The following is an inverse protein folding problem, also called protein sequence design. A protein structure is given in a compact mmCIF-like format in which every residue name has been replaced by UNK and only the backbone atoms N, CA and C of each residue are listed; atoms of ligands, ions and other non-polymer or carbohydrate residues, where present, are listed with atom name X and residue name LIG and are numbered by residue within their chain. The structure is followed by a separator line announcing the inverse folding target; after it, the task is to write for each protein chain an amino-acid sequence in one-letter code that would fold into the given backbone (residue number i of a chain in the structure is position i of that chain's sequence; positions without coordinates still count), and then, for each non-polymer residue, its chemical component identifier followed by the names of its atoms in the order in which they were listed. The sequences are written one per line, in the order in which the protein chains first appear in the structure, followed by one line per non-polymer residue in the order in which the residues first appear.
data_IF_372805853561
#
_entry.id   IF_372805853561
#
_cell.length_a   1.000
_cell.length_b   1.000
_cell.length_c   1.000
_cell.angle_alpha   90.00
_cell.angle_beta   90.00
_cell.angle_gamma   90.00
#
_symmetry.space_group_name_H-M   'P 1'
#
loop_
_entity.id
_entity.type
_entity.pdbx_description
1 polymer ?
#
# COMPACT_ATOMS: atom_id res chain seq x y z
N UNK A 1 -2.46 -13.64 6.25
CA UNK A 1 -4.21 -13.12 6.11
C UNK A 1 -4.93 -13.23 4.80
N UNK A 2 -5.99 -13.00 4.07
CA UNK A 2 -6.50 -13.06 2.95
C UNK A 2 -6.34 -11.78 2.67
N UNK A 3 -6.26 -11.30 1.36
CA UNK A 3 -6.55 -9.80 0.92
C UNK A 3 -7.49 -9.74 -0.12
N UNK A 4 -8.13 -8.90 0.57
CA UNK A 4 -9.34 -8.24 0.21
C UNK A 4 -9.48 -7.61 -1.30
N UNK A 5 -10.25 -7.76 -2.35
CA UNK A 5 -10.21 -6.93 -3.53
C UNK A 5 -11.30 -6.19 -3.75
N UNK A 6 -11.50 -5.72 -4.62
CA UNK A 6 -12.27 -4.57 -5.28
C UNK A 6 -13.74 -6.21 -5.43
N UNK A 7 -14.97 -5.62 -5.80
CA UNK A 7 -15.24 -4.48 -4.75
C UNK A 7 -16.00 -3.97 -3.62
N UNK A 8 -14.64 -4.92 -2.93
CA UNK A 8 -15.45 -4.78 -1.29
C UNK A 8 -15.45 -3.72 -0.42
N UNK A 9 -16.67 -3.35 -0.43
CA UNK A 9 -16.82 -1.53 0.30
C UNK A 9 -16.02 -1.04 1.21
N UNK A 10 -15.25 -2.29 1.96
CA UNK A 10 -14.30 -1.86 2.95
C UNK A 10 -13.09 -1.29 2.51
N UNK A 11 -12.83 -0.88 1.70
CA UNK A 11 -11.62 -0.55 0.50
C UNK A 11 -12.36 0.95 0.60
N UNK A 12 -13.13 1.20 0.47
CA UNK A 12 -13.71 2.45 0.03
C UNK A 12 -13.97 3.46 2.01
N UNK A 13 -14.18 2.66 3.13
CA UNK A 13 -13.91 3.50 4.41
C UNK A 13 -13.21 4.19 4.63
N UNK A 14 -13.57 5.12 5.31
CA UNK A 14 -12.38 5.80 6.31
C UNK A 14 -12.09 5.30 7.18
N UNK A 15 -10.87 4.63 7.77
CA UNK A 15 -10.13 3.97 8.89
C UNK A 15 -10.12 4.61 10.06
N UNK A 16 -10.89 4.05 11.18
CA UNK A 16 -10.77 4.81 12.73
C UNK A 16 -9.02 4.67 13.12
N UNK A 17 -8.94 5.49 13.89
CA UNK A 17 -7.40 5.50 14.76
C UNK A 17 -7.50 4.61 15.41
N UNK A 18 -6.22 3.85 16.18
CA UNK A 18 -5.75 3.27 17.30
C UNK A 18 -5.90 4.20 18.59
N UNK A 19 -6.40 3.77 19.81
CA UNK A 19 -6.26 4.55 20.72
C UNK A 19 -5.10 3.93 21.48
N UNK A 20 -4.90 2.75 21.52
CA UNK A 20 -3.61 2.04 22.28
C UNK A 20 -2.94 1.25 21.34
N UNK A 21 -1.91 1.52 21.38
CA UNK A 21 -0.63 0.41 20.40
C UNK A 21 -0.50 -0.83 21.44
N UNK A 22 -1.51 -1.90 22.12
CA UNK A 22 -1.51 -3.11 22.57
C UNK A 22 -0.48 -3.92 21.73
N UNK A 23 -0.73 -5.41 22.50
CA UNK A 23 -0.03 -6.99 21.81
C UNK A 23 -0.86 -7.15 20.87
N UNK A 24 -2.27 -6.39 20.95
CA UNK A 24 -3.03 -7.30 19.54
C UNK A 24 -2.96 -6.47 18.21
N UNK A 25 -2.37 -5.22 18.63
CA UNK A 25 -1.90 -4.42 17.66
C UNK A 25 -0.53 -4.46 16.90
N UNK A 26 0.42 -4.95 17.95
CA UNK A 26 1.63 -5.22 17.61
C UNK A 26 1.78 -6.93 17.04
N UNK A 27 0.84 -7.56 17.14
CA UNK A 27 0.37 -8.95 16.08
C UNK A 27 0.12 -8.97 15.18
N UNK A 28 -0.93 -7.98 14.79
CA UNK A 28 -1.43 -7.69 13.87
C UNK A 28 -0.56 -6.73 12.60
N UNK A 29 0.16 -6.02 13.30
CA UNK A 29 1.28 -5.35 12.63
C UNK A 29 2.00 -6.70 11.64
N UNK A 30 2.66 -7.33 12.58
CA UNK A 30 3.96 -8.35 12.28
C UNK A 30 3.20 -9.71 11.26
N UNK A 31 1.63 -9.43 11.12
CA UNK A 31 0.94 -10.39 10.50
C UNK A 31 0.34 -9.54 8.94
N UNK A 32 0.24 -8.22 9.55
CA UNK A 32 0.59 -7.31 7.87
C UNK A 32 1.49 -7.61 7.20
N UNK A 33 2.83 -7.61 7.71
CA UNK A 33 4.16 -8.02 7.09
C UNK A 33 4.14 -9.39 6.59
N UNK A 34 4.28 -10.14 7.34
CA UNK A 34 3.86 -11.74 7.00
C UNK A 34 2.92 -11.86 5.70
N UNK A 35 2.05 -11.06 5.61
CA UNK A 35 1.08 -11.02 4.26
C UNK A 35 1.26 -10.10 3.19
N UNK A 36 2.15 -8.93 3.61
CA UNK A 36 2.65 -8.13 2.76
C UNK A 36 3.67 -9.30 1.52
N UNK A 37 4.83 -9.48 2.42
CA UNK A 37 5.75 -10.51 1.72
C UNK A 37 5.36 -11.11 1.02
N UNK A 38 4.17 -12.03 1.49
CA UNK A 38 3.73 -13.59 0.85
C UNK A 38 3.02 -13.18 -0.27
N UNK A 39 2.32 -11.77 -0.52
CA UNK A 39 2.10 -11.31 -1.72
C UNK A 39 2.76 -10.41 -2.77
N UNK A 40 3.97 -10.55 -2.35
CA UNK A 40 5.02 -9.58 -3.10
C UNK A 40 4.50 -8.56 -3.46
N UNK A 41 4.39 -7.62 -2.52
CA UNK A 41 4.08 -6.54 -2.27
C UNK A 41 5.07 -5.50 -1.15
N UNK A 42 4.95 -4.27 -1.65
CA UNK A 42 5.91 -2.94 -0.97
C UNK A 42 5.40 -2.55 0.00
N UNK A 43 3.74 -2.25 -0.09
CA UNK A 43 3.45 -1.59 1.51
C UNK A 43 2.09 -2.81 1.49
N UNK A 44 1.14 -2.20 2.36
CA UNK A 44 -0.33 -3.29 3.03
C UNK A 44 -0.49 -2.21 3.90
N UNK A 45 -2.38 -1.81 3.96
CA UNK A 45 -3.22 -0.96 4.71
C UNK A 45 -3.83 -2.25 5.13
N UNK A 46 -4.54 -2.00 6.53
CA UNK A 46 -4.99 -2.89 7.37
C UNK A 46 -6.70 -2.89 6.51
N UNK A 47 -7.21 -2.07 5.86
CA UNK A 47 -8.46 -2.43 5.20
C UNK A 47 -8.14 -3.38 4.18
N UNK A 48 -6.92 -3.60 3.50
CA UNK A 48 -6.60 -4.36 2.66
C UNK A 48 -6.74 -6.06 3.11
N UNK A 49 -6.80 -6.09 4.66
CA UNK A 49 -6.84 -7.40 5.32
C UNK A 49 -8.41 -7.57 5.83
N UNK A 50 -9.78 -6.41 5.84
CA UNK A 50 -10.26 -6.79 6.35
C UNK A 50 -11.12 -5.73 8.01
N UNK A 51 -9.43 -4.84 8.19
CA UNK A 51 -9.48 -4.24 9.30
C UNK A 51 -10.04 -2.98 9.23
N UNK A 52 -10.58 -2.37 9.57
CA UNK A 52 -10.63 -0.77 9.23
C UNK A 52 -9.95 0.21 10.88
N UNK A 53 -8.88 0.35 10.56
CA UNK A 53 -7.77 0.70 11.76
C UNK A 53 -7.12 1.20 10.59
N UNK A 54 -6.30 2.66 11.50
CA UNK A 54 -5.49 3.45 10.63
C UNK A 54 -3.93 2.68 10.96
N UNK A 55 -3.95 1.36 10.12
CA UNK A 55 -2.61 0.66 10.16
C UNK A 55 -1.66 0.57 9.21
N UNK A 56 -0.52 0.62 8.65
CA UNK A 56 0.19 0.57 7.68
C UNK A 56 1.12 -0.36 7.82
N UNK A 57 1.67 -1.08 6.58
CA UNK A 57 2.95 -1.78 6.65
C UNK A 57 4.14 -1.92 5.18
N UNK A 58 4.92 -1.91 5.10
CA UNK A 58 5.83 -1.89 4.01
C UNK A 58 7.39 -1.85 3.88
N UNK A 59 7.78 -2.23 3.43
CA UNK A 59 9.56 -2.07 3.26
C UNK A 59 9.74 -2.17 1.48
N UNK A 60 10.13 -1.43 0.77
CA UNK A 60 10.56 -0.92 -0.10
C UNK A 60 12.25 -0.89 -0.78
N UNK A 61 12.74 -2.39 0.00
CA UNK A 61 13.88 -2.69 0.05
C UNK A 61 13.98 -3.42 -1.18
N UNK A 62 14.87 -3.93 -2.21
CA UNK A 62 15.31 -4.73 -3.32
C UNK A 62 15.10 -6.38 -2.60
N UNK A 63 14.54 -6.79 -3.33
CA UNK A 63 13.88 -7.99 -2.77
C UNK A 63 13.59 -8.99 -4.33
N UNK A 64 14.33 -10.17 -4.01
CA UNK A 64 13.97 -11.49 -5.34
C UNK A 64 12.16 -11.65 -5.43
N UNK A 65 11.58 -11.41 -6.35
CA UNK A 65 10.16 -11.65 -6.88
C UNK A 65 9.45 -9.98 -6.92
N UNK A 66 10.02 -9.02 -6.46
CA UNK A 66 9.51 -7.79 -6.87
C UNK A 66 10.24 -7.55 -8.82
N UNK A 67 9.02 -7.42 -9.44
CA UNK A 67 9.08 -6.98 -11.06
C UNK A 67 10.31 -6.18 -10.88
N UNK A 68 9.82 -4.86 -9.99
CA UNK A 68 10.81 -3.54 -10.33
C UNK A 68 11.98 -3.64 -10.17
N UNK A 69 12.48 -4.94 -9.57
CA UNK A 69 14.19 -5.34 -9.06
C UNK A 69 14.56 -6.14 -9.82
N UNK A 70 13.55 -7.06 -10.83
CA UNK A 70 14.23 -7.91 -11.61
C UNK A 70 14.67 -7.22 -13.29
N UNK A 71 14.91 -6.28 -13.50
CA UNK A 71 15.08 -5.67 -14.68
C UNK A 71 16.30 -4.56 -14.65
N UNK A 72 16.79 -4.33 -13.10
CA UNK A 72 18.17 -3.28 -13.02
C UNK A 72 19.09 -4.80 -12.31
N UNK A 73 18.85 -5.88 -12.04
CA UNK A 73 20.20 -6.33 -11.37
C UNK A 73 19.96 -7.85 -11.59
N UNK A 74 19.97 -8.36 -12.75
CA UNK A 74 19.98 -9.69 -13.34
C UNK A 74 21.49 -10.33 -12.97
N UNK A 75 22.75 -9.91 -12.60
CA UNK A 75 23.99 -10.13 -12.36
C UNK A 75 24.33 -9.85 -10.88
N UNK A 76 23.66 -9.39 -9.82
CA UNK A 76 24.08 -9.39 -8.27
C UNK A 76 23.37 -9.44 -7.88
N UNK A 77 23.32 -11.24 -7.25
CA UNK A 77 22.54 -11.68 -5.91
C UNK A 77 22.57 -10.67 -4.66
N UNK A 78 22.55 -9.66 -4.81
CA UNK A 78 22.84 -8.96 -3.37
C UNK A 78 21.15 -9.80 -2.50
N UNK A 79 21.85 -10.04 -1.07
CA UNK A 79 21.72 -10.52 -0.12
C UNK A 79 20.14 -9.67 0.19
N UNK A 80 18.91 -9.81 0.27
CA UNK A 80 17.89 -9.39 0.42
C UNK A 80 18.48 -9.02 2.42
N UNK A 81 18.55 -7.62 2.75
CA UNK A 81 18.20 -6.80 3.56
C UNK A 81 16.79 -6.33 3.95
N UNK A 82 15.91 -6.74 4.75
CA UNK A 82 14.73 -5.89 4.80
C UNK A 82 15.06 -5.02 5.55
N UNK A 83 14.01 -3.96 5.40
CA UNK A 83 13.95 -2.57 6.14
C UNK A 83 12.15 -2.20 6.64
N UNK A 84 11.59 -2.97 6.91
CA UNK A 84 10.08 -2.73 6.78
C UNK A 84 9.72 -1.77 8.00
N UNK A 85 8.80 -0.93 8.00
CA UNK A 85 8.56 0.32 8.65
C UNK A 85 6.91 -0.37 8.99
N UNK A 86 6.87 -0.05 10.41
CA UNK A 86 5.09 -0.15 10.48
C UNK A 86 4.47 1.25 11.31
N UNK A 87 3.93 1.37 10.81
CA UNK A 87 3.01 2.78 11.04
C UNK A 87 1.62 2.92 11.42
N UNK A 88 1.54 3.15 12.85
CA UNK A 88 0.25 3.00 13.26
C UNK A 88 -0.20 5.09 13.50
N UNK A 89 -1.80 4.88 12.96
CA UNK A 89 -2.31 6.17 12.70
C UNK A 89 -1.48 7.37 11.79
N UNK A 90 -0.49 6.62 10.48
CA UNK A 90 -0.16 7.53 10.18
C UNK A 90 -0.65 8.78 9.54
N UNK A 91 -0.17 9.95 9.54
CA UNK A 91 -0.29 11.59 9.21
C UNK A 91 0.76 12.10 8.13
N UNK A 92 0.53 12.41 7.36
CA UNK A 92 0.64 12.97 5.99
C UNK A 92 0.85 14.62 6.32
N UNK A 93 2.24 15.28 7.25
CA UNK A 93 2.07 16.87 7.63
C UNK A 93 2.97 17.33 6.76
N UNK A 94 3.09 16.82 5.72
CA UNK A 94 3.95 18.12 4.40
C UNK A 94 4.03 16.93 2.99
N UNK A 95 3.80 17.65 2.08
CA UNK A 95 4.30 17.16 1.07
C UNK A 95 5.55 17.74 -0.28
N UNK A 96 5.82 17.56 -0.71
CA UNK A 96 6.77 18.39 -1.78
C UNK A 96 5.82 19.03 -2.75
N UNK A 97 6.10 20.09 -3.81
CA UNK A 97 5.47 20.57 -4.53
C UNK A 97 5.93 19.89 -6.34
N UNK A 98 7.10 19.57 -5.81
CA UNK A 98 7.73 18.46 -7.06
C UNK A 98 6.97 17.38 -7.41
N UNK A 99 6.58 17.01 -8.23
CA UNK A 99 5.72 15.88 -8.57
C UNK A 99 6.55 14.93 -9.18
N UNK A 100 6.10 13.51 -9.31
CA UNK A 100 6.69 12.36 -10.60
C UNK A 100 5.33 11.66 -10.91
N UNK A 101 5.66 10.88 -11.93
CA UNK A 101 4.34 9.85 -12.35
C UNK A 101 5.36 9.00 -13.00
N UNK A 102 4.78 7.94 -11.88
CA UNK A 102 5.43 6.56 -12.02
C UNK A 102 4.14 5.01 -11.81
N UNK A 103 4.33 4.11 -12.75
CA UNK A 103 3.71 3.13 -12.55
C UNK A 103 3.26 2.43 -10.94
N UNK A 104 1.65 2.18 -10.78
CA UNK A 104 0.95 1.84 -9.40
C UNK A 104 0.35 0.62 -9.50
N UNK A 105 0.31 -0.18 -8.66
CA UNK A 105 0.02 -1.40 -8.60
C UNK A 105 -1.11 -1.16 -6.97
N UNK A 106 -1.54 -2.55 -6.98
CA UNK A 106 -2.40 -2.37 -5.73
C UNK A 106 -2.48 -4.14 -5.62
N UNK A 107 -2.15 -4.66 -4.32
CA UNK A 107 -2.71 -6.06 -4.30
C UNK A 107 -4.28 -6.47 -3.81
N UNK A 108 -4.86 -4.97 -3.60
CA UNK A 108 -6.53 -5.20 -3.65
C UNK A 108 -6.88 -5.10 -5.31
N UNK A 109 -6.10 -4.53 -6.37
CA UNK A 109 -6.60 -4.14 -7.94
C UNK A 109 -5.42 -5.46 -8.67
N UNK A 110 -5.53 -6.50 -8.07
CA UNK A 110 -4.42 -7.91 -8.61
C UNK A 110 -4.93 -7.50 -10.51
N UNK A 111 -3.58 -7.34 -11.04
CA UNK A 111 -3.57 -7.76 -12.41
C UNK A 111 -3.88 -6.12 -13.13
N UNK A 112 -3.66 -4.95 -12.46
CA UNK A 112 -4.13 -3.24 -12.95
C UNK A 112 -3.16 -2.88 -12.67
N UNK A 113 -2.22 -2.02 -13.36
CA UNK A 113 -0.99 -1.03 -13.41
C UNK A 113 -1.41 0.08 -13.88
N UNK A 114 -1.31 1.31 -13.57
CA UNK A 114 -1.01 2.36 -14.05
C UNK A 114 -0.18 3.38 -13.48
N UNK A 115 0.22 4.74 -14.53
CA UNK A 115 0.76 5.60 -14.00
C UNK A 115 0.18 6.81 -13.31
N UNK A 116 0.59 7.01 -11.97
CA UNK A 116 0.17 8.16 -11.15
C UNK A 116 0.95 8.86 -10.72
N UNK A 117 0.94 10.36 -10.84
CA UNK A 117 1.58 11.70 -10.23
C UNK A 117 1.07 11.88 -8.78
N UNK A 118 2.29 11.48 -8.14
CA UNK A 118 2.56 11.89 -6.96
C UNK A 118 3.17 13.06 -6.35
N UNK A 119 3.55 13.96 -5.61
CA UNK A 119 4.42 14.44 -4.58
C UNK A 119 5.65 13.42 -4.61
N UNK A 120 6.96 14.33 -4.92
CA UNK A 120 8.05 13.22 -4.91
C UNK A 120 8.55 13.36 -3.39
N UNK A 121 8.06 13.74 -2.57
CA UNK A 121 8.58 13.97 -1.26
C UNK A 121 7.57 14.13 -0.13
N UNK A 122 7.95 13.31 1.43
CA UNK A 122 6.84 13.85 1.93
C UNK A 122 6.95 13.60 3.43
N UNK A 123 6.56 14.14 4.26
CA UNK A 123 7.18 14.16 5.64
C UNK A 123 5.45 13.45 6.36
N UNK A 124 5.75 12.83 7.14
CA UNK A 124 4.57 11.57 8.06
C UNK A 124 5.19 11.56 9.40
N UNK A 125 4.26 11.77 10.46
CA UNK A 125 4.50 11.58 11.51
C UNK A 125 2.85 9.87 11.93
N UNK A 126 3.72 9.56 12.61
CA UNK A 126 3.29 7.93 12.99
C UNK A 126 3.42 7.79 14.87
N UNK A 127 3.01 6.39 15.37
CA UNK A 127 3.38 5.78 16.50
C UNK A 127 3.99 4.82 15.65
N UNK A 128 5.16 4.51 16.26
CA UNK A 128 5.81 3.50 16.19
C UNK A 128 4.94 1.67 16.43
N UNK A 129 5.65 0.30 16.26
CA UNK A 129 5.52 -0.46 17.52
C UNK A 129 5.65 -0.39 18.54
N UNK A 130 5.79 0.27 18.79
CA UNK A 130 6.33 0.43 20.54
C UNK A 130 5.30 1.57 21.01
N UNK A 131 4.62 2.37 19.93
CA UNK A 131 3.75 3.14 20.64
C UNK A 131 4.36 4.73 20.86
N UNK A 132 5.96 4.56 20.46
CA UNK A 132 6.47 6.05 20.43
C UNK A 132 5.99 6.35 19.18
N UNK A 133 6.10 7.76 18.93
CA UNK A 133 5.78 9.25 18.12
C UNK A 133 7.20 9.15 17.49
N UNK A 134 7.36 9.04 16.04
CA UNK A 134 8.31 9.38 15.09
C UNK A 134 7.53 10.25 13.97
N UNK A 135 8.55 10.19 13.58
CA UNK A 135 8.55 11.64 12.33
C UNK A 135 9.17 11.36 11.31
N UNK A 136 9.10 11.02 9.87
CA UNK A 136 10.15 10.13 9.41
C UNK A 136 9.67 11.67 7.27
N UNK A 137 10.57 11.68 6.82
CA UNK A 137 10.96 12.51 5.91
C UNK A 137 11.39 11.13 4.67
N UNK A 138 10.50 10.77 4.00
CA UNK A 138 10.13 10.39 2.54
C UNK A 138 10.58 10.79 1.39
N UNK A 139 11.20 10.28 0.44
CA UNK A 139 11.46 10.59 -1.35
C UNK A 139 11.61 8.87 -1.74
N UNK A 140 11.28 9.67 -3.11
CA UNK A 140 10.98 8.53 -4.64
C UNK A 140 10.30 7.40 -3.67
N UNK A 141 11.03 6.10 -4.36
CA UNK A 141 9.68 5.27 -3.76
C UNK A 141 8.77 5.06 -2.67
N UNK A 142 9.85 5.41 -1.30
CA UNK A 142 9.36 5.14 0.17
C UNK A 142 8.23 6.46 0.19
N UNK A 143 8.63 7.48 -0.31
CA UNK A 143 7.45 8.25 -0.62
C UNK A 143 6.39 8.37 -1.10
N UNK A 144 6.18 7.73 -2.52
CA UNK A 144 5.02 7.11 -3.30
C UNK A 144 4.39 5.77 -2.11
N UNK A 145 4.75 5.18 -1.56
CA UNK A 145 4.43 4.18 -1.12
C UNK A 145 3.35 4.12 0.48
N UNK A 146 4.44 5.19 1.24
CA UNK A 146 3.12 5.97 2.11
C UNK A 146 2.54 6.75 1.75
N UNK A 147 2.60 7.07 0.55
CA UNK A 147 0.94 8.09 0.09
C UNK A 147 0.16 7.29 -0.60
N UNK A 148 0.84 5.63 -0.82
CA UNK A 148 -0.21 4.70 -1.84
C UNK A 148 -1.08 4.29 -0.35
N UNK A 149 -0.29 4.08 1.07
CA UNK A 149 -0.78 3.19 1.73
C UNK A 149 -1.65 4.15 2.51
N UNK A 150 -1.22 5.32 2.54
CA UNK A 150 -2.09 6.63 3.25
C UNK A 150 -3.63 6.73 2.84
N UNK A 151 -3.74 6.71 1.48
CA UNK A 151 -4.88 6.40 0.63
C UNK A 151 -5.63 5.61 1.00
N UNK A 152 -5.35 4.61 1.21
CA UNK A 152 -6.29 3.06 1.71
C UNK A 152 -6.61 3.84 3.29
N UNK A 153 -5.89 4.37 4.16
CA UNK A 153 -6.51 4.06 5.70
C UNK A 153 -7.86 5.67 5.20
N UNK A 154 -7.61 6.65 4.24
CA UNK A 154 -8.79 7.30 4.02
C UNK A 154 -9.60 6.91 3.18
N UNK A 155 -9.82 5.61 2.60
CA UNK A 155 -11.35 5.15 1.69
C UNK A 155 -10.84 5.32 0.02
N UNK A 156 -9.56 5.84 -0.22
CA UNK A 156 -9.08 6.23 -1.63
C UNK A 156 -8.39 4.83 -1.97
N UNK A 157 -8.28 4.53 -3.14
CA UNK A 157 -7.24 3.88 -4.12
C UNK A 157 -6.56 3.82 -5.34
N UNK A 158 -5.43 4.01 -5.69
CA UNK A 158 -4.70 4.35 -6.80
C UNK A 158 -5.56 5.07 -8.08
N UNK A 159 -6.49 4.23 -8.37
CA UNK A 159 -7.33 4.59 -9.42
C UNK A 159 -8.86 5.37 -9.15
N UNK A 160 -8.24 6.54 -7.92
CA UNK A 160 -8.85 7.49 -7.81
C UNK A 160 -8.19 8.70 -8.07
N UNK A 161 -7.20 8.51 -7.79
CA UNK A 161 -6.46 9.55 -8.49
C UNK A 161 -6.07 9.70 -10.52
N UNK A 162 -6.37 8.55 -10.77
CA UNK A 162 -6.76 8.80 -12.42
C UNK A 162 -7.84 9.77 -13.08
N UNK A 163 -7.52 10.04 -14.46
CA UNK A 163 -8.52 10.59 -15.08
C UNK A 163 -10.15 9.77 -14.73
N UNK A 164 -11.08 10.42 -14.97
CA UNK A 164 -12.58 9.53 -15.06
C UNK A 164 -12.49 8.92 -15.88
N UNK A 165 -12.24 9.08 -17.28
CA UNK A 165 -12.07 8.56 -18.39
C UNK A 165 -10.97 7.23 -18.07
N UNK A 166 -9.92 6.60 -17.52
CA UNK A 166 -8.94 5.72 -17.10
C UNK A 166 -9.78 4.65 -15.98
N UNK A 167 -10.18 5.50 -15.17
CA UNK A 167 -10.34 5.12 -14.11
C UNK A 167 -12.26 3.95 -13.98
N UNK A 168 -12.58 4.87 -15.19
CA UNK A 168 -13.80 4.15 -15.56
C UNK A 168 -13.80 2.88 -16.60
N UNK A 169 -12.16 2.47 -17.56
CA UNK A 169 -12.21 1.85 -17.86
C UNK A 169 -11.34 0.53 -17.28
N UNK A 170 -10.70 1.10 -16.14
CA UNK A 170 -10.50 -0.16 -15.08
C UNK A 170 -11.66 -0.33 -14.78
N UNK A 171 -12.27 -0.25 -13.90
CA UNK A 171 -13.18 -0.46 -13.44
C UNK A 171 -14.54 -1.49 -14.08
N UNK A 172 -14.56 -1.25 -15.63
CA UNK A 172 -15.24 -2.21 -16.74
C UNK A 172 -14.30 -3.65 -16.67
N UNK A 173 -13.23 -3.13 -16.91
CA UNK A 173 -11.91 -4.18 -16.77
C UNK A 173 -12.37 -5.22 -15.62
N UNK A 174 -11.92 -4.46 -13.93
CA UNK A 174 -12.51 -5.21 -13.02
C UNK A 174 -13.91 -6.08 -12.99
N UNK A 175 -15.31 -5.63 -13.39
CA UNK A 175 -16.40 -5.92 -13.23
C UNK A 175 -16.83 -7.42 -14.20
N UNK A 176 -16.06 -6.58 -15.70
CA UNK A 176 -16.07 -8.25 -16.73
C UNK A 176 -14.65 -9.55 -15.94
N UNK A 177 -14.06 -9.16 -15.53
CA UNK A 177 -12.92 -10.36 -15.03
C UNK A 177 -13.92 -11.15 -13.73
N UNK A 178 -14.21 -10.26 -12.95
CA UNK A 178 -15.10 -10.54 -11.77
C UNK A 178 -16.29 -11.71 -12.34
N UNK A 179 -16.96 -11.18 -13.37
CA UNK A 179 -18.15 -11.92 -14.24
C UNK A 179 -17.62 -13.33 -14.55
N UNK A 180 -16.42 -13.49 -15.44
CA UNK A 180 -15.48 -14.51 -16.03
C UNK A 180 -15.71 -15.61 -14.56
N UNK A 181 -14.62 -14.85 -13.79
CA UNK A 181 -14.62 -15.66 -12.48
C UNK A 181 -15.37 -16.75 -12.05
N UNK A 182 -17.15 -15.85 -12.14
CA UNK A 182 -18.98 -16.51 -11.53
C UNK A 182 -19.16 -17.58 -12.17
N UNK A 183 -18.19 -17.75 -13.69
CA UNK A 183 -18.87 -18.55 -14.70
C UNK A 183 -18.30 -19.68 -14.37
N UNK A 184 -16.80 -19.83 -13.85
CA UNK A 184 -16.02 -20.76 -14.10
C UNK A 184 -16.25 -22.17 -12.58
N UNK A 185 -16.74 -21.50 -11.97
CA UNK A 185 -17.05 -22.28 -10.66
C UNK A 185 -18.36 -22.24 -10.62
#
# INVERSE_FOLDING_TARGET
MKIITLPDPILKKKCEPIIEVNNEIKELLDDMLKTMYAAPGIGLAAPQIGVNKRLIVMDVSPRPGLKRYQEENSEKKEEFKPNPIQMVNPEITWISKEKDTDEEGCLSIPGIMANVTRPSSCKVKYLDKNGESKELRAEGLLARCIQHENDHIQGILFIDRLSKTKKDMILRKIKKQLMEKKQTT
#
